data_IF_853142953366
#
_entry.id   IF_853142953366
#
_cell.length_a   1.000
_cell.length_b   1.000
_cell.length_c   1.000
_cell.angle_alpha   90.00
_cell.angle_beta   90.00
_cell.angle_gamma   90.00
#
_symmetry.space_group_name_H-M   'P 1'
#
loop_
_entity.id
_entity.type
_entity.pdbx_description
1 polymer ?
#
# COMPACT_ATOMS: atom_id res chain seq x y z
N UNK A 1 -11.36 11.58 16.36
CA UNK A 1 -9.77 12.12 15.66
C UNK A 1 -10.35 12.16 13.91
N UNK A 2 -10.54 12.82 12.91
CA UNK A 2 -10.71 12.54 11.91
C UNK A 2 -9.16 12.14 10.62
N UNK A 3 -9.48 10.91 10.38
CA UNK A 3 -8.41 10.47 9.45
C UNK A 3 -8.79 10.10 7.65
N UNK A 4 -7.63 10.55 7.37
CA UNK A 4 -7.93 10.46 5.55
C UNK A 4 -7.18 9.80 4.86
N UNK A 5 -7.23 8.84 4.06
CA UNK A 5 -6.56 7.64 3.59
C UNK A 5 -5.83 8.12 2.39
N UNK A 6 -4.20 7.79 2.58
CA UNK A 6 -3.33 8.83 1.92
C UNK A 6 -2.58 7.40 1.51
N UNK A 7 -2.02 7.84 0.04
CA UNK A 7 -0.68 7.01 -0.37
C UNK A 7 0.53 7.62 0.43
N UNK A 8 1.44 7.24 0.93
CA UNK A 8 2.79 7.81 0.66
C UNK A 8 4.06 7.03 0.61
N UNK A 9 4.62 8.24 -0.60
CA UNK A 9 5.75 7.87 -0.89
C UNK A 9 6.91 7.90 -0.12
N UNK A 10 7.24 6.30 0.69
CA UNK A 10 8.09 5.88 1.90
C UNK A 10 9.70 5.46 1.02
N UNK A 11 9.77 5.69 -0.10
CA UNK A 11 11.40 5.84 -0.61
C UNK A 11 12.13 6.65 -0.13
N UNK A 12 13.59 6.31 -0.05
CA UNK A 12 14.37 7.17 0.90
C UNK A 12 14.04 7.86 1.82
N UNK A 13 12.58 7.21 2.94
CA UNK A 13 12.43 7.70 4.12
C UNK A 13 12.92 6.84 5.34
N UNK A 14 13.26 7.39 6.31
CA UNK A 14 13.90 6.57 7.58
C UNK A 14 12.61 6.27 8.28
N UNK A 15 12.61 4.84 8.36
CA UNK A 15 11.61 4.82 9.72
C UNK A 15 12.18 3.82 10.87
N UNK A 16 12.08 4.56 12.00
CA UNK A 16 12.72 3.49 13.46
C UNK A 16 11.48 3.26 13.89
N UNK A 17 11.61 1.92 14.40
CA UNK A 17 11.20 1.06 15.43
C UNK A 17 11.81 0.43 16.44
N UNK A 18 11.33 0.76 17.65
CA UNK A 18 11.56 0.74 18.70
C UNK A 18 11.19 -0.70 19.54
N UNK A 19 11.68 -1.95 20.20
CA UNK A 19 11.56 -3.02 19.99
C UNK A 19 12.08 -3.68 18.89
N UNK A 20 12.89 -4.92 19.64
CA UNK A 20 12.90 -6.26 18.29
C UNK A 20 12.17 -7.27 18.68
N UNK A 21 11.13 -7.23 19.90
CA UNK A 21 10.06 -8.36 19.72
C UNK A 21 9.11 -8.65 18.26
N UNK A 22 8.18 -9.70 18.80
CA UNK A 22 7.18 -10.31 17.58
C UNK A 22 6.84 -9.18 17.32
N UNK A 23 6.12 -8.01 17.88
CA UNK A 23 5.12 -7.00 17.53
C UNK A 23 6.33 -5.83 16.39
N UNK A 24 7.65 -5.35 16.68
CA UNK A 24 8.58 -5.02 16.34
C UNK A 24 9.05 -5.72 14.48
N UNK A 25 9.11 -6.94 15.02
CA UNK A 25 9.58 -7.89 14.07
C UNK A 25 8.32 -7.70 12.81
N UNK A 26 6.88 -7.74 13.33
CA UNK A 26 5.62 -7.59 12.34
C UNK A 26 5.72 -6.47 11.43
N UNK A 27 6.11 -5.27 12.43
CA UNK A 27 6.26 -3.82 11.55
C UNK A 27 7.69 -3.92 10.99
N UNK A 28 8.75 -4.14 10.91
CA UNK A 28 9.88 -4.37 10.39
C UNK A 28 9.16 -4.94 9.00
N UNK A 29 9.39 -6.19 9.02
CA UNK A 29 8.24 -7.06 7.91
C UNK A 29 7.65 -5.85 6.84
N UNK A 30 6.71 -5.40 7.68
CA UNK A 30 5.79 -4.21 6.78
C UNK A 30 6.93 -3.32 6.11
N UNK A 31 7.23 -2.60 6.96
CA UNK A 31 8.41 -1.18 6.25
C UNK A 31 9.27 -1.43 5.68
N UNK A 32 9.92 -2.45 5.61
CA UNK A 32 11.47 -2.84 5.21
C UNK A 32 10.83 -2.69 3.52
N UNK A 33 9.80 -3.83 3.34
CA UNK A 33 10.18 -3.48 1.59
C UNK A 33 9.06 -2.18 0.78
N UNK A 34 9.30 -0.81 1.76
CA UNK A 34 8.47 0.29 1.53
C UNK A 34 9.56 1.90 1.42
N UNK A 35 10.81 1.37 2.72
CA UNK A 35 11.18 2.27 2.81
C UNK A 35 12.62 1.97 3.86
N UNK A 36 13.32 3.09 4.60
CA UNK A 36 14.50 2.16 4.95
C UNK A 36 14.34 2.24 6.52
N UNK A 37 14.11 0.79 6.74
CA UNK A 37 13.94 0.41 8.16
C UNK A 37 15.09 0.02 8.88
N UNK A 38 14.81 0.47 10.12
CA UNK A 38 15.85 0.76 11.70
C UNK A 38 14.90 0.41 13.11
N UNK A 39 15.54 -0.90 13.04
CA UNK A 39 15.07 -1.45 14.48
C UNK A 39 16.18 -1.19 15.54
N UNK A 40 15.81 -0.34 16.77
CA UNK A 40 16.41 -0.28 17.96
C UNK A 40 15.92 -1.18 18.92
N UNK A 41 16.76 -1.80 19.50
CA UNK A 41 16.57 -2.79 20.47
C UNK A 41 17.52 -3.38 21.95
N UNK A 42 17.49 -3.81 22.57
CA UNK A 42 18.45 -4.22 23.47
C UNK A 42 18.43 -5.76 22.87
N UNK A 43 17.56 -6.09 22.76
CA UNK A 43 17.34 -7.96 22.08
C UNK A 43 16.72 -7.92 20.90
N UNK A 44 17.04 -8.94 20.06
CA UNK A 44 16.03 -9.24 18.50
C UNK A 44 15.38 -10.59 18.47
N UNK A 45 14.25 -10.35 17.84
CA UNK A 45 13.91 -11.97 17.61
C UNK A 45 14.76 -12.44 16.35
N UNK A 46 14.79 -14.35 16.27
CA UNK A 46 16.04 -14.94 15.27
C UNK A 46 15.75 -14.42 13.90
N UNK A 47 13.92 -13.95 13.80
CA UNK A 47 13.72 -13.61 12.33
C UNK A 47 14.22 -11.77 11.82
N UNK A 48 14.07 -11.33 13.27
CA UNK A 48 14.83 -9.56 12.79
C UNK A 48 16.25 -9.70 12.49
N UNK A 49 16.88 -11.16 13.54
CA UNK A 49 18.38 -10.94 13.41
C UNK A 49 18.83 -11.18 11.78
N UNK A 50 18.05 -11.95 11.24
CA UNK A 50 17.92 -13.11 9.98
C UNK A 50 17.63 -11.52 8.86
N UNK A 51 16.66 -10.56 8.76
CA UNK A 51 16.34 -9.45 8.40
C UNK A 51 17.49 -8.60 8.39
N UNK A 52 17.90 -8.77 9.43
CA UNK A 52 19.46 -7.63 9.27
C UNK A 52 20.70 -7.96 8.83
N UNK A 53 20.71 -9.55 8.58
CA UNK A 53 21.80 -10.50 8.31
C UNK A 53 21.89 -10.28 6.58
N UNK A 54 20.47 -10.43 6.13
CA UNK A 54 19.94 -9.83 4.66
C UNK A 54 20.09 -8.06 4.37
N UNK A 55 20.67 -7.49 5.20
CA UNK A 55 20.22 -6.26 4.59
C UNK A 55 19.14 -6.07 4.88
N UNK A 56 18.25 -6.19 5.03
CA UNK A 56 16.73 -5.47 4.89
C UNK A 56 16.28 -4.42 5.87
N UNK A 57 17.19 -4.76 7.00
CA UNK A 57 16.95 -3.76 7.60
C UNK A 57 17.97 -3.08 8.87
N UNK A 58 18.19 -1.96 9.05
CA UNK A 58 19.14 -1.46 10.04
C UNK A 58 18.82 -1.78 11.85
N UNK A 59 19.55 -3.26 12.07
CA UNK A 59 19.25 -3.89 13.61
C UNK A 59 20.59 -2.25 14.22
N UNK A 60 20.20 -2.40 15.01
CA UNK A 60 21.10 -1.89 16.09
C UNK A 60 20.59 -2.38 17.76
N UNK A 61 21.46 -2.77 18.40
CA UNK A 61 21.91 -3.22 19.91
C UNK A 61 21.60 -1.84 20.51
N UNK A 62 20.81 -1.76 21.58
CA UNK A 62 20.86 -0.26 22.44
C UNK A 62 19.92 -0.40 23.48
N UNK A 63 20.19 -0.16 24.92
CA UNK A 63 19.42 0.01 25.73
C UNK A 63 18.36 1.05 25.83
N UNK A 64 18.05 1.90 24.99
CA UNK A 64 16.70 2.75 24.57
C UNK A 64 17.08 3.87 25.87
N UNK A 65 17.90 4.15 26.39
CA UNK A 65 18.37 5.23 26.94
C UNK A 65 17.98 6.58 26.86
N UNK A 66 18.51 6.59 25.36
CA UNK A 66 18.69 8.08 24.76
C UNK A 66 18.17 7.37 23.49
N UNK A 67 16.68 7.30 23.48
CA UNK A 67 16.52 7.52 21.96
C UNK A 67 16.27 8.85 21.12
N UNK A 68 16.20 9.73 21.63
CA UNK A 68 16.50 10.79 20.54
C UNK A 68 17.18 10.88 19.68
N UNK A 69 18.55 10.14 19.69
CA UNK A 69 19.51 10.09 18.68
C UNK A 69 18.85 9.60 17.46
N UNK A 70 18.07 8.29 17.95
CA UNK A 70 17.35 7.77 17.00
C UNK A 70 16.34 7.85 16.29
N UNK A 71 15.23 9.03 16.73
CA UNK A 71 14.20 9.71 16.62
C UNK A 71 14.72 10.55 15.81
N UNK A 72 15.68 11.63 15.68
CA UNK A 72 16.11 12.89 14.93
C UNK A 72 16.39 12.35 13.19
N UNK A 73 15.62 12.86 12.84
CA UNK A 73 15.42 12.84 11.48
C UNK A 73 14.65 11.55 10.56
N UNK A 74 13.94 10.93 11.39
CA UNK A 74 12.87 9.60 11.61
C UNK A 74 11.61 10.38 10.20
N UNK A 75 11.08 9.68 9.68
CA UNK A 75 9.79 10.27 9.00
C UNK A 75 8.62 9.75 9.43
N UNK A 76 9.03 8.15 9.74
CA UNK A 76 7.99 7.74 10.70
C UNK A 76 8.72 7.16 12.27
N UNK A 77 8.09 7.15 13.65
CA UNK A 77 8.62 6.26 14.61
C UNK A 77 7.31 5.16 14.95
N UNK A 78 7.69 4.37 15.57
CA UNK A 78 7.19 2.88 15.98
C UNK A 78 7.60 2.46 17.13
N UNK A 79 6.76 2.88 18.23
CA UNK A 79 7.04 2.51 19.79
C UNK A 79 6.45 0.95 19.93
N UNK A 80 7.51 -0.09 19.65
CA UNK A 80 6.77 -1.38 20.05
C UNK A 80 7.41 -2.12 21.11
N UNK A 81 8.13 -1.44 21.88
CA UNK A 81 8.81 -2.14 23.15
C UNK A 81 7.82 -2.99 24.13
N UNK A 82 7.94 -3.95 25.02
CA UNK A 82 7.27 -4.41 25.99
C UNK A 82 6.94 -3.25 27.14
N UNK A 83 7.51 -1.86 27.24
CA UNK A 83 7.70 -1.06 28.37
C UNK A 83 6.58 0.04 27.76
N UNK A 84 5.36 0.18 28.55
CA UNK A 84 3.95 1.12 27.63
C UNK A 84 4.66 2.76 28.20
N UNK A 85 5.46 2.54 29.47
CA UNK A 85 5.75 4.18 29.31
C UNK A 85 6.91 4.74 28.65
N UNK A 86 8.01 3.65 28.34
CA UNK A 86 9.31 3.87 27.27
C UNK A 86 8.62 4.32 25.77
N UNK A 87 7.25 3.69 25.66
CA UNK A 87 6.39 3.78 24.50
C UNK A 87 5.78 5.27 24.09
N UNK A 88 5.47 5.48 25.18
CA UNK A 88 4.72 6.87 25.41
C UNK A 88 6.05 8.11 25.32
N UNK A 89 6.88 7.52 26.52
CA UNK A 89 7.89 8.48 25.82
C UNK A 89 8.59 8.76 24.49
N UNK A 90 8.53 7.79 23.60
CA UNK A 90 9.42 7.48 22.39
C UNK A 90 8.08 8.41 21.72
N UNK A 91 7.33 8.47 21.61
CA UNK A 91 5.77 8.51 21.19
C UNK A 91 6.14 10.71 21.50
N UNK A 92 5.87 10.44 22.60
CA UNK A 92 5.72 12.22 22.67
C UNK A 92 6.92 13.33 22.25
N UNK A 93 8.20 12.22 22.51
CA UNK A 93 9.74 13.13 21.75
C UNK A 93 9.17 13.31 20.02
N UNK A 94 9.20 12.08 19.60
CA UNK A 94 8.65 12.04 18.19
C UNK A 94 7.58 13.43 17.46
N UNK A 95 6.37 13.12 18.22
CA UNK A 95 5.63 14.03 18.20
C UNK A 95 6.14 15.41 18.46
N UNK A 96 6.82 15.89 19.31
CA UNK A 96 7.66 17.19 19.45
C UNK A 96 8.18 17.56 18.46
N UNK A 97 8.99 17.17 17.49
CA UNK A 97 9.76 16.97 16.55
C UNK A 97 9.05 16.76 15.51
N UNK A 98 7.88 16.71 15.30
CA UNK A 98 6.89 17.23 14.50
C UNK A 98 7.19 15.50 13.41
N UNK A 99 7.40 14.67 13.89
CA UNK A 99 7.95 12.86 13.34
C UNK A 99 6.27 12.21 13.65
N UNK A 100 5.72 11.44 12.64
CA UNK A 100 4.65 11.00 12.31
C UNK A 100 4.88 9.52 13.19
N UNK A 101 4.20 9.43 14.07
CA UNK A 101 3.91 8.11 15.12
C UNK A 101 3.00 7.27 14.88
N UNK A 102 3.40 5.99 14.17
CA UNK A 102 2.60 4.97 14.64
C UNK A 102 2.57 3.82 15.97
N UNK A 103 1.29 4.46 16.61
CA UNK A 103 1.45 3.48 17.53
C UNK A 103 0.86 2.17 17.66
N UNK A 104 1.55 1.17 18.44
CA UNK A 104 1.05 -0.44 18.89
C UNK A 104 -0.65 -0.59 19.26
N UNK A 105 -0.26 -0.19 20.42
CA UNK A 105 -1.30 0.04 21.22
C UNK A 105 -2.36 0.92 21.56
N UNK A 106 -2.76 1.76 20.65
CA UNK A 106 -3.84 3.11 20.58
C UNK A 106 -3.93 3.74 18.90
N UNK A 107 -5.31 4.06 18.77
CA UNK A 107 -5.06 4.75 17.47
C UNK A 107 -4.26 6.38 17.35
N UNK A 108 -3.16 5.96 16.87
CA UNK A 108 -2.21 7.07 16.68
C UNK A 108 -3.07 7.99 15.90
N UNK A 109 -1.81 9.07 15.45
CA UNK A 109 -2.10 9.80 14.14
C UNK A 109 -1.62 8.94 12.72
N UNK A 110 -0.42 8.07 12.97
CA UNK A 110 -0.59 7.13 11.84
C UNK A 110 -1.19 5.94 11.86
N UNK A 111 -2.13 5.41 11.11
CA UNK A 111 -2.59 3.76 11.31
C UNK A 111 -2.34 3.53 10.02
N UNK A 112 -1.88 2.14 10.30
CA UNK A 112 -1.68 1.53 9.28
C UNK A 112 -2.44 0.53 8.86
N UNK A 113 -3.05 0.42 7.94
CA UNK A 113 -4.49 -0.36 7.54
C UNK A 113 -3.44 -2.17 6.94
N UNK A 114 -4.76 -2.52 7.12
CA UNK A 114 -4.87 -4.20 5.75
C UNK A 114 -4.45 -3.49 4.57
N UNK A 115 -3.14 -4.08 4.16
CA UNK A 115 -2.78 -3.63 2.53
C UNK A 115 -3.25 -4.75 1.62
N UNK A 116 -3.77 -4.73 0.86
CA UNK A 116 -3.48 -4.96 -0.86
C UNK A 116 -2.92 -4.85 -1.58
N UNK A 117 -1.82 -5.25 -2.46
CA UNK A 117 -0.77 -5.16 -3.28
C UNK A 117 -0.92 -6.01 -4.47
N UNK A 118 -1.40 -5.27 -5.62
CA UNK A 118 -1.19 -6.24 -6.65
C UNK A 118 -0.93 -5.66 -7.93
N UNK A 119 0.24 -5.67 -8.61
CA UNK A 119 1.10 -5.30 -9.46
C UNK A 119 0.70 -3.18 -8.97
N UNK A 120 0.18 -2.56 -9.88
CA UNK A 120 -0.49 -1.05 -9.66
C UNK A 120 -1.27 -0.83 -8.76
N UNK A 121 -2.10 -2.19 -8.19
CA UNK A 121 -3.42 -1.74 -7.45
C UNK A 121 -3.02 -1.97 -5.71
N UNK A 122 -3.26 -0.75 -5.31
CA UNK A 122 -2.91 -0.44 -4.08
C UNK A 122 -4.16 -0.28 -3.09
N UNK A 123 -4.58 -1.29 -2.06
CA UNK A 123 -6.11 -0.73 -1.43
C UNK A 123 -5.73 -1.22 0.17
N UNK A 124 -6.20 0.11 0.76
CA UNK A 124 -5.87 0.28 2.12
C UNK A 124 -6.99 -0.56 2.75
N UNK A 125 -7.24 -1.10 3.60
CA UNK A 125 -8.41 -1.10 4.64
C UNK A 125 -8.12 -1.08 6.10
N UNK A 126 -9.16 -0.28 6.69
CA UNK A 126 -9.12 0.06 7.71
C UNK A 126 -10.42 0.49 8.75
N UNK A 127 -10.87 -0.34 9.66
CA UNK A 127 -12.09 -0.12 10.45
C UNK A 127 -12.03 0.83 12.12
N UNK A 128 -10.67 1.38 11.62
CA UNK A 128 -10.11 2.21 13.05
C UNK A 128 -10.24 1.70 13.99
N UNK A 129 -9.43 0.49 14.16
CA UNK A 129 -9.50 -0.51 15.27
C UNK A 129 -10.45 -1.01 15.70
N UNK A 130 -11.93 -0.76 15.11
CA UNK A 130 -13.49 -1.38 15.73
C UNK A 130 -13.10 -2.80 15.20
N UNK A 131 -12.92 -3.11 14.30
CA UNK A 131 -12.91 -4.65 14.02
C UNK A 131 -11.80 -5.16 13.22
N UNK A 132 -11.10 -5.49 13.86
CA UNK A 132 -9.69 -6.28 13.04
C UNK A 132 -10.66 -7.24 11.94
N UNK A 133 -11.46 -8.47 12.72
CA UNK A 133 -11.57 -9.69 11.34
C UNK A 133 -12.54 -8.96 10.63
N UNK A 134 -13.60 -7.78 10.80
CA UNK A 134 -14.33 -7.19 9.29
C UNK A 134 -13.26 -6.22 8.14
N UNK A 135 -12.06 -6.07 8.70
CA UNK A 135 -11.19 -5.71 7.71
C UNK A 135 -10.41 -6.90 6.99
N UNK A 136 -10.42 -7.72 8.11
CA UNK A 136 -9.73 -9.19 7.31
C UNK A 136 -10.59 -9.57 6.24
N UNK A 137 -11.80 -9.33 6.52
CA UNK A 137 -12.79 -10.53 5.68
C UNK A 137 -12.71 -9.63 4.85
N UNK A 138 -12.80 -8.18 4.44
CA UNK A 138 -13.19 -7.20 3.50
C UNK A 138 -11.63 -7.70 2.56
N UNK A 139 -10.65 -7.90 2.99
CA UNK A 139 -9.26 -8.12 2.68
C UNK A 139 -9.37 -9.37 1.93
N UNK A 140 -9.81 -10.50 2.29
CA UNK A 140 -9.66 -11.84 1.46
C UNK A 140 -10.97 -11.56 0.26
N UNK A 141 -11.99 -11.15 0.66
CA UNK A 141 -13.06 -10.83 -0.54
C UNK A 141 -12.29 -9.71 -1.79
N UNK A 142 -11.90 -8.79 -1.24
CA UNK A 142 -11.46 -8.36 -2.85
C UNK A 142 -10.12 -8.84 -2.79
N UNK A 143 -8.88 -9.68 -2.58
CA UNK A 143 -8.24 -10.34 -3.04
C UNK A 143 -8.92 -11.56 -4.06
N UNK A 144 -9.95 -12.30 -4.05
CA UNK A 144 -10.28 -13.12 -4.66
C UNK A 144 -10.62 -12.37 -6.36
N UNK A 145 -10.85 -10.83 -6.48
CA UNK A 145 -11.41 -10.18 -7.36
C UNK A 145 -10.05 -9.82 -8.06
N UNK A 146 -9.14 -8.98 -7.35
CA UNK A 146 -7.73 -8.93 -7.76
C UNK A 146 -6.83 -9.02 -8.76
N UNK A 147 -6.96 -10.04 -9.24
CA UNK A 147 -5.97 -11.00 -9.90
C UNK A 147 -7.22 -10.53 -11.51
N UNK A 148 -8.20 -10.75 -11.79
CA UNK A 148 -8.88 -9.92 -12.61
C UNK A 148 -8.89 -8.74 -12.96
N UNK A 149 -8.97 -7.70 -11.77
CA UNK A 149 -9.14 -6.30 -11.96
C UNK A 149 -7.98 -5.98 -12.38
N UNK A 150 -6.34 -6.65 -11.78
CA UNK A 150 -5.07 -6.22 -12.31
C UNK A 150 -5.09 -6.38 -13.86
N UNK A 151 -5.43 -7.10 -14.18
CA UNK A 151 -5.23 -7.76 -15.71
C UNK A 151 -6.13 -6.37 -16.48
N UNK A 152 -7.53 -6.06 -16.15
CA UNK A 152 -8.21 -5.00 -16.62
C UNK A 152 -8.07 -3.66 -16.58
N UNK A 153 -6.95 -3.34 -15.81
CA UNK A 153 -6.11 -2.38 -15.32
C UNK A 153 -4.57 -1.76 -16.14
N UNK A 154 -4.39 -3.18 -16.21
CA UNK A 154 -3.15 -3.34 -17.45
C UNK A 154 -3.71 -2.98 -19.16
N UNK A 155 -4.88 -3.63 -19.04
CA UNK A 155 -5.28 -3.65 -20.83
C UNK A 155 -5.86 -2.18 -20.80
N UNK A 156 -6.90 -1.20 -19.37
CA UNK A 156 -6.96 0.14 -19.71
C UNK A 156 -5.59 1.07 -20.07
N UNK A 157 -4.79 0.53 -19.26
CA UNK A 157 -3.58 1.45 -19.32
C UNK A 157 -2.79 1.42 -20.68
N UNK A 158 -2.84 -0.01 -21.72
CA UNK A 158 -3.02 0.23 -22.96
C UNK A 158 -3.43 0.60 -24.00
N UNK A 159 -4.99 0.78 -23.80
CA UNK A 159 -5.68 1.43 -24.44
C UNK A 159 -5.93 2.80 -24.40
N UNK A 160 -5.31 3.26 -23.40
CA UNK A 160 -4.95 4.99 -22.95
C UNK A 160 -4.10 5.08 -23.86
N UNK A 161 -2.99 4.39 -24.05
CA UNK A 161 -2.05 5.01 -24.79
C UNK A 161 -2.15 5.11 -26.51
N UNK A 162 -3.01 3.93 -26.48
CA UNK A 162 -3.66 3.73 -28.16
C UNK A 162 -4.36 5.31 -28.49
N UNK A 163 -5.41 5.10 -27.42
CA UNK A 163 -6.49 6.07 -27.83
C UNK A 163 -5.99 7.38 -27.73
N UNK A 164 -4.66 7.86 -27.49
CA UNK A 164 -4.04 9.49 -26.67
C UNK A 164 -3.67 9.54 -28.15
N UNK A 165 -3.05 8.62 -29.22
CA UNK A 165 -2.32 8.69 -30.61
C UNK A 165 -3.68 9.21 -31.72
N UNK A 166 -5.05 8.30 -31.55
CA UNK A 166 -5.80 8.46 -32.40
C UNK A 166 -6.85 8.89 -32.44
N UNK A 167 -6.97 9.60 -31.21
CA UNK A 167 -8.25 10.22 -31.10
C UNK A 167 -7.74 11.62 -30.03
N UNK A 168 -8.31 12.74 -30.57
CA UNK A 168 -7.54 14.05 -29.71
C UNK A 168 -8.56 14.67 -28.66
N UNK A 169 -9.86 14.09 -28.75
CA UNK A 169 -10.76 14.41 -27.86
C UNK A 169 -11.14 13.55 -26.34
N UNK A 170 -10.21 13.98 -25.63
CA UNK A 170 -9.90 13.57 -24.04
C UNK A 170 -11.50 13.00 -23.62
N UNK A 171 -12.89 13.78 -23.59
CA UNK A 171 -13.83 13.01 -23.12
C UNK A 171 -14.26 11.86 -23.92
N UNK A 172 -14.15 11.82 -25.30
CA UNK A 172 -14.25 10.79 -26.17
C UNK A 172 -13.68 9.51 -25.51
N UNK A 173 -12.48 9.56 -25.68
CA UNK A 173 -11.34 8.22 -25.03
C UNK A 173 -11.72 8.00 -23.64
N UNK A 174 -12.25 9.01 -23.25
CA UNK A 174 -12.56 8.71 -21.33
C UNK A 174 -13.48 7.49 -21.79
N UNK A 175 -14.90 7.98 -23.10
CA UNK A 175 -16.24 7.19 -22.79
C UNK A 175 -16.02 5.81 -22.93
N UNK A 176 -14.77 5.77 -24.36
CA UNK A 176 -14.48 4.43 -25.07
C UNK A 176 -14.26 3.56 -23.93
N UNK A 177 -12.81 3.68 -22.83
CA UNK A 177 -12.32 3.61 -22.20
C UNK A 177 -13.42 2.89 -20.81
N UNK A 178 -14.72 4.14 -20.37
CA UNK A 178 -15.77 3.65 -19.83
C UNK A 178 -16.48 2.23 -20.22
N UNK A 179 -17.16 2.37 -21.50
CA UNK A 179 -17.78 1.52 -22.51
C UNK A 179 -16.98 -0.39 -22.15
N UNK A 180 -15.56 0.13 -22.44
CA UNK A 180 -14.48 -1.29 -22.49
C UNK A 180 -14.86 -1.61 -21.04
N UNK A 181 -14.41 -1.23 -19.94
CA UNK A 181 -14.24 -1.79 -18.30
C UNK A 181 -15.87 -2.21 -17.83
N UNK A 182 -17.10 -1.53 -18.48
CA UNK A 182 -18.44 -1.85 -18.27
C UNK A 182 -18.71 -3.35 -18.80
N UNK A 183 -17.86 -3.57 -20.26
CA UNK A 183 -18.49 -4.65 -21.16
C UNK A 183 -18.14 -6.47 -20.40
N UNK A 184 -19.41 -7.01 -20.36
CA UNK A 184 -19.05 -8.13 -19.85
C UNK A 184 -18.13 -9.17 -20.63
N UNK A 185 -18.04 -9.34 -21.84
CA UNK A 185 -17.18 -10.06 -22.91
C UNK A 185 -15.78 -9.94 -22.93
N UNK A 186 -15.39 -8.18 -22.57
CA UNK A 186 -14.07 -7.96 -22.32
C UNK A 186 -13.69 -8.68 -20.96
N UNK A 187 -14.30 -8.75 -20.14
CA UNK A 187 -14.13 -9.47 -19.24
C UNK A 187 -13.71 -11.20 -18.67
N UNK A 188 -14.89 -11.58 -19.77
CA UNK A 188 -14.97 -12.87 -19.61
C UNK A 188 -13.51 -13.52 -20.92
N UNK A 189 -13.35 -12.32 -21.94
CA UNK A 189 -12.16 -12.67 -22.58
C UNK A 189 -10.75 -12.10 -22.21
N UNK A 190 -10.60 -11.16 -20.96
CA UNK A 190 -9.22 -11.23 -20.01
C UNK A 190 -9.14 -12.44 -19.37
N UNK A 191 -10.37 -12.69 -18.52
CA UNK A 191 -10.71 -14.25 -18.03
C UNK A 191 -9.84 -15.99 -18.52
N UNK A 192 -9.64 -15.80 -19.84
CA UNK A 192 -9.29 -16.22 -20.55
C UNK A 192 -7.63 -16.22 -21.33
N UNK A 193 -7.44 -15.06 -21.36
CA UNK A 193 -6.16 -14.86 -21.34
C UNK A 193 -5.99 -13.22 -21.86
N UNK A 194 -4.77 -12.49 -21.65
CA UNK A 194 -5.06 -11.34 -21.69
C UNK A 194 -4.84 -10.92 -23.27
N UNK A 195 -4.68 -11.46 -24.33
CA UNK A 195 -4.46 -11.11 -25.77
C UNK A 195 -5.87 -10.74 -26.03
N UNK A 196 -6.52 -12.41 -25.40
CA UNK A 196 -8.04 -12.35 -26.35
C UNK A 196 -8.96 -11.09 -25.52
N UNK A 197 -8.77 -10.70 -24.40
CA UNK A 197 -9.36 -9.18 -23.61
C UNK A 197 -9.30 -8.28 -24.89
N UNK A 198 -7.84 -7.96 -24.97
CA UNK A 198 -7.21 -7.02 -25.60
C UNK A 198 -7.86 -6.99 -26.82
N UNK A 199 -8.01 -7.85 -27.44
CA UNK A 199 -8.52 -8.03 -29.13
C UNK A 199 -10.15 -7.87 -29.44
N UNK A 200 -11.09 -8.39 -28.13
CA UNK A 200 -12.77 -7.65 -27.96
C UNK A 200 -12.52 -5.74 -27.60
N UNK A 201 -11.67 -5.79 -26.57
CA UNK A 201 -11.24 -3.96 -26.18
C UNK A 201 -11.22 -3.49 -27.75
N UNK A 202 -10.48 -3.89 -28.27
CA UNK A 202 -9.68 -3.08 -30.09
C UNK A 202 -11.50 -2.87 -30.90
N UNK A 203 -11.72 -4.07 -30.97
CA UNK A 203 -12.80 -4.09 -31.95
C UNK A 203 -14.29 -3.29 -31.43
N UNK A 204 -14.01 -3.11 -29.99
CA UNK A 204 -14.95 -1.90 -29.56
C UNK A 204 -14.58 -0.52 -30.04
N UNK A 205 -13.25 -0.34 -29.97
CA UNK A 205 -12.89 0.79 -30.04
C UNK A 205 -12.80 0.95 -31.55
N UNK A 206 -12.73 0.27 -32.96
CA UNK A 206 -13.05 0.29 -33.81
C UNK A 206 -14.07 0.31 -34.17
N UNK A 207 -15.47 -0.19 -33.41
CA UNK A 207 -17.23 0.33 -33.67
C UNK A 207 -17.00 1.70 -33.40
N UNK A 208 -16.59 2.62 -31.71
CA UNK A 208 -16.65 3.38 -32.02
C UNK A 208 -16.34 4.40 -32.32
N UNK A 209 -15.39 4.14 -33.62
CA UNK A 209 -14.63 5.17 -34.44
C UNK A 209 -15.37 4.90 -35.59
N UNK A 210 -15.95 4.12 -35.87
CA UNK A 210 -16.74 4.08 -37.13
C UNK A 210 -18.06 4.86 -37.04
N UNK A 211 -19.14 4.74 -35.80
CA UNK A 211 -20.10 5.05 -35.54
C UNK A 211 -20.33 5.92 -33.96
N UNK A 212 -20.15 6.67 -33.66
CA UNK A 212 -19.39 7.43 -32.14
C UNK A 212 -20.61 7.48 -31.57
N UNK A 213 -22.46 7.38 -31.84
CA UNK A 213 -23.44 7.41 -31.24
C UNK A 213 -24.09 6.07 -31.11
N UNK A 214 -23.56 4.96 -31.87
CA UNK A 214 -24.76 3.75 -31.60
C UNK A 214 -25.00 2.64 -30.13
N UNK A 215 -24.05 3.04 -29.20
CA UNK A 215 -24.65 2.83 -27.96
C UNK A 215 -25.28 3.45 -26.74
N UNK A 216 -26.09 4.27 -26.76
CA UNK A 216 -27.42 4.73 -25.71
C UNK A 216 -28.22 3.52 -25.64
#
# INVERSE_FOLDING_TARGET
MAHVPLFIDLKDKRIVIFGGGHVGERKAKMFCAFGQTKVVSASFTPELTKMADNELIDAIVDDLKDVKKYIEGAFIVVPATNNRALNGLIADQAKSMNILVNQVDDIGEVIVPSVIQKDDIHIGISTMGKSPAAARFLRLRIEELIDSVALMVTLQNRLRSILKKEIDSQPERRRILELIINDGNVWNALARNYDAGLHTALEIVEQERINPQATT
#
